data_IF_571717345894
#
_entry.id   IF_571717345894
#
_cell.length_a   1.000
_cell.length_b   1.000
_cell.length_c   1.000
_cell.angle_alpha   90.00
_cell.angle_beta   90.00
_cell.angle_gamma   90.00
#
_symmetry.space_group_name_H-M   'P 1'
#
loop_
_entity.id
_entity.type
_entity.pdbx_description
1 polymer ?
#
# COMPACT_ATOMS: atom_id res chain seq x y z
N UNK A 1 -3.26 4.88 -2.50
CA UNK A 1 -2.66 3.72 -2.39
C UNK A 1 -1.79 3.24 -1.85
N UNK A 2 -1.48 2.07 -1.28
CA UNK A 2 -0.47 1.67 -0.07
C UNK A 2 0.86 1.28 -1.02
N UNK A 3 1.68 2.43 -0.54
CA UNK A 3 3.20 2.36 -1.42
C UNK A 3 4.30 1.16 -0.87
N UNK A 4 3.60 -0.03 -0.49
CA UNK A 4 4.19 -1.20 -0.33
C UNK A 4 3.79 -1.92 -1.43
N UNK A 5 2.54 -2.31 -1.87
CA UNK A 5 2.11 -3.60 -2.45
C UNK A 5 1.14 -2.90 -3.69
N UNK A 6 0.72 -1.50 -3.74
CA UNK A 6 0.27 -0.90 -4.83
C UNK A 6 -1.37 -0.91 -4.66
N UNK A 7 -1.65 -1.65 -3.52
CA UNK A 7 -2.84 -1.81 -3.12
C UNK A 7 -3.99 -0.48 -2.37
N UNK A 8 -5.08 -0.43 -3.01
CA UNK A 8 -6.20 0.52 -3.31
C UNK A 8 -6.88 -0.18 -1.58
N UNK A 9 -6.82 -0.81 -1.29
CA UNK A 9 -7.26 -1.54 -0.57
C UNK A 9 -7.04 -0.99 0.85
N UNK A 10 -7.07 0.21 0.86
CA UNK A 10 -6.43 1.12 2.41
C UNK A 10 -7.70 1.76 2.96
N UNK A 11 -7.18 1.03 4.70
CA UNK A 11 -8.64 2.33 5.45
C UNK A 11 -7.96 3.08 6.44
N UNK A 12 -8.50 3.73 6.74
CA UNK A 12 -7.92 5.23 8.11
C UNK A 12 -9.12 4.55 9.22
N UNK A 13 -7.86 3.93 9.91
CA UNK A 13 -8.40 3.26 11.21
C UNK A 13 -8.50 3.73 12.06
N UNK A 14 -6.89 4.49 12.23
CA UNK A 14 -6.99 5.22 13.63
C UNK A 14 -7.63 6.94 13.64
N UNK A 15 -8.27 7.43 14.01
CA UNK A 15 -9.23 8.36 14.30
C UNK A 15 -8.22 9.65 14.44
N UNK A 16 -7.52 9.34 16.01
CA UNK A 16 -6.66 10.34 16.50
C UNK A 16 -5.41 10.53 15.09
N UNK A 17 -4.94 9.21 14.94
CA UNK A 17 -3.61 9.74 13.83
C UNK A 17 -4.16 10.33 12.99
N UNK A 18 -4.05 11.32 12.11
CA UNK A 18 -4.08 12.11 11.37
C UNK A 18 -3.02 11.35 9.77
N UNK A 19 -3.75 11.14 8.36
CA UNK A 19 -2.39 10.13 7.66
C UNK A 19 -2.08 9.05 8.15
N UNK A 20 -2.96 8.02 8.94
CA UNK A 20 -2.45 6.92 9.40
C UNK A 20 -3.78 5.74 9.00
N UNK A 21 -3.15 5.58 7.24
CA UNK A 21 -4.11 4.27 6.71
C UNK A 21 -3.13 2.87 6.93
N UNK A 22 -4.23 2.15 7.05
CA UNK A 22 -3.94 0.61 7.12
C UNK A 22 -4.49 0.02 5.75
N UNK A 23 -3.29 -0.56 4.99
CA UNK A 23 -3.47 -1.41 4.10
C UNK A 23 -3.99 -3.07 4.66
N UNK A 24 -5.11 -3.73 3.91
CA UNK A 24 -5.47 -4.54 4.27
C UNK A 24 -4.88 -5.87 3.84
N UNK A 25 -3.92 -5.49 2.36
CA UNK A 25 -3.22 -6.38 1.63
C UNK A 25 -2.01 -7.14 2.08
N UNK A 26 -0.94 -6.16 2.74
CA UNK A 26 0.25 -6.11 3.11
C UNK A 26 0.44 -5.84 4.88
N UNK A 27 -0.57 -5.69 5.51
CA UNK A 27 -0.64 -5.18 6.74
C UNK A 27 -0.06 -3.90 6.77
N UNK A 28 0.59 -2.97 6.14
CA UNK A 28 1.26 -1.60 6.12
C UNK A 28 0.06 -0.78 6.98
N UNK A 29 1.23 -0.02 8.01
CA UNK A 29 -0.11 1.38 8.68
C UNK A 29 1.65 2.03 8.24
N UNK A 30 0.03 3.21 7.74
CA UNK A 30 1.45 4.39 7.38
C UNK A 30 0.34 5.40 6.44
N UNK A 31 1.49 6.43 5.93
CA UNK A 31 0.88 7.16 4.80
C UNK A 31 0.58 6.69 3.76
N UNK A 32 0.17 6.83 3.00
CA UNK A 32 -0.56 6.63 1.66
C UNK A 32 0.16 7.31 0.56
N UNK A 33 0.49 7.21 -0.68
CA UNK A 33 0.31 7.85 -2.14
C UNK A 33 -0.69 7.67 -2.75
N UNK A 34 -0.74 8.98 -3.50
CA UNK A 34 -1.81 9.40 -4.65
C UNK A 34 -1.14 9.02 -5.84
N UNK A 35 -1.66 8.19 -6.76
CA UNK A 35 -1.39 7.76 -7.90
C UNK A 35 -1.79 7.08 -8.88
N UNK A 36 -1.58 6.47 -10.10
CA UNK A 36 -2.60 6.09 -11.06
C UNK A 36 -2.54 4.53 -11.09
N UNK A 37 -3.21 3.92 -11.92
CA UNK A 37 -3.49 2.86 -11.64
C UNK A 37 -2.51 1.97 -13.08
N UNK A 38 -1.05 2.75 -13.46
CA UNK A 38 -0.01 2.36 -13.96
C UNK A 38 1.39 2.33 -12.98
N UNK A 39 1.20 3.12 -12.21
CA UNK A 39 2.13 3.23 -10.79
C UNK A 39 1.75 2.33 -9.49
N UNK A 40 0.37 2.19 -9.38
CA UNK A 40 0.11 1.01 -8.77
C UNK A 40 0.37 -0.48 -9.32
N UNK A 41 0.02 -1.04 -10.67
CA UNK A 41 0.90 -2.28 -10.72
C UNK A 41 1.94 -2.44 -10.78
N UNK A 42 2.92 -1.25 -11.38
CA UNK A 42 4.91 -1.24 -11.22
C UNK A 42 4.91 -1.39 -9.77
N UNK A 43 4.33 -0.96 -8.69
CA UNK A 43 4.71 -1.26 -7.19
C UNK A 43 3.81 -2.39 -7.08
N UNK A 44 3.25 -3.11 -7.18
CA UNK A 44 2.47 -4.53 -7.10
C UNK A 44 3.36 -5.36 -7.75
N UNK A 45 4.13 -5.18 -8.97
CA UNK A 45 4.73 -6.11 -9.53
C UNK A 45 6.14 -6.62 -8.65
N UNK A 46 6.91 -4.89 -8.66
CA UNK A 46 7.80 -5.35 -7.61
C UNK A 46 8.07 -5.87 -6.45
N UNK A 47 6.59 -5.57 -5.17
CA UNK A 47 5.98 -6.09 -4.46
C UNK A 47 6.15 -7.68 -5.09
N UNK A 48 5.67 -8.50 -5.64
CA UNK A 48 5.69 -9.72 -5.95
C UNK A 48 6.73 -10.47 -5.93
N UNK A 49 7.89 -9.39 -7.02
CA UNK A 49 9.03 -9.89 -7.29
C UNK A 49 10.13 -9.84 -5.99
N UNK A 50 9.94 -8.75 -5.09
CA UNK A 50 10.89 -9.26 -3.84
C UNK A 50 10.22 -10.08 -2.60
N UNK A 51 8.95 -10.52 -2.95
CA UNK A 51 8.72 -12.04 -2.22
C UNK A 51 8.81 -13.18 -2.92
N UNK A 52 9.38 -13.66 -4.13
CA UNK A 52 9.85 -14.93 -4.45
C UNK A 52 11.35 -14.90 -4.36
N UNK A 53 11.77 -13.96 -3.63
CA UNK A 53 13.49 -14.21 -3.58
C UNK A 53 13.90 -14.54 -2.22
N UNK A 54 13.19 -15.05 -1.15
CA UNK A 54 13.37 -15.48 0.22
C UNK A 54 12.99 -16.80 -0.06
#
# INVERSE_FOLDING_TARGET
MCPRCGSKRVKWIIPQNWSMWQCFDCDYTGPIIEGNDELAKEIHEAYQKSQKDD
#
